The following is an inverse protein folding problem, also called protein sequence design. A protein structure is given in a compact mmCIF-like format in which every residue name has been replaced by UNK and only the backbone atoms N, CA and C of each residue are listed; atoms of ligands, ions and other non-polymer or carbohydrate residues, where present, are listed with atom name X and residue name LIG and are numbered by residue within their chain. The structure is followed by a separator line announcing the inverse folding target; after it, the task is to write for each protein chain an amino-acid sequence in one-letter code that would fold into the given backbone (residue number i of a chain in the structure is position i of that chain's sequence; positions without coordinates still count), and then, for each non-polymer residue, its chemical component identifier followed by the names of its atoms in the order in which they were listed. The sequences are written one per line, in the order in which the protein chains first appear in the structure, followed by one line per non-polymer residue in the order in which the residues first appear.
data_IF_303879347664
#
_entry.id   IF_303879347664
#
_cell.length_a   1.000
_cell.length_b   1.000
_cell.length_c   1.000
_cell.angle_alpha   90.00
_cell.angle_beta   90.00
_cell.angle_gamma   90.00
#
_symmetry.space_group_name_H-M   'P 1'
#
loop_
_entity.id
_entity.type
_entity.pdbx_description
1 polymer ?
#
# COMPACT_ATOMS: atom_id res chain seq x y z
N UNK A 1 -3.01 17.54 26.58
CA UNK A 1 -2.78 19.10 26.88
C UNK A 1 -2.64 19.59 25.64
N UNK A 2 -3.10 20.63 25.32
CA UNK A 2 -3.21 21.40 23.87
C UNK A 2 -2.10 21.36 23.76
N UNK A 3 -1.35 22.54 22.39
CA UNK A 3 -0.09 22.89 22.28
C UNK A 3 0.38 24.26 22.72
N UNK A 4 -1.27 25.28 23.06
CA UNK A 4 -1.51 26.24 23.33
C UNK A 4 -1.11 26.59 24.65
N UNK A 5 -1.79 25.49 25.58
CA UNK A 5 -1.28 25.12 26.65
C UNK A 5 0.23 25.33 27.23
N UNK A 6 0.70 24.52 26.32
CA UNK A 6 2.28 24.66 26.27
C UNK A 6 2.68 25.31 26.09
N UNK A 7 2.68 26.32 25.25
CA UNK A 7 3.23 27.23 24.74
C UNK A 7 2.77 28.45 26.04
N UNK A 8 1.70 28.62 26.60
CA UNK A 8 1.44 29.85 27.54
C UNK A 8 1.85 29.45 28.51
N UNK A 9 2.80 27.98 28.70
CA UNK A 9 3.36 27.91 30.08
C UNK A 9 4.93 28.11 29.94
N UNK A 10 5.28 28.02 29.04
CA UNK A 10 7.02 27.91 29.01
C UNK A 10 7.37 29.97 29.67
N UNK A 11 8.19 29.96 30.00
CA UNK A 11 8.74 30.99 30.38
C UNK A 11 9.14 32.17 28.90
N UNK A 12 9.02 33.39 29.34
CA UNK A 12 9.11 34.12 28.37
C UNK A 12 10.14 34.30 27.06
N UNK A 13 11.41 34.24 27.90
CA UNK A 13 12.47 33.80 26.93
C UNK A 13 12.36 32.74 25.90
N UNK A 14 11.61 31.05 26.13
CA UNK A 14 11.55 30.19 25.59
C UNK A 14 10.58 30.26 24.59
N UNK A 15 8.93 30.85 25.07
CA UNK A 15 8.45 31.71 24.28
C UNK A 15 8.75 32.96 22.49
N UNK A 16 9.62 33.83 22.96
CA UNK A 16 10.18 34.32 21.98
C UNK A 16 11.30 33.84 21.81
N UNK A 17 12.22 32.53 21.76
CA UNK A 17 13.08 31.84 21.22
C UNK A 17 12.62 30.99 20.26
N UNK A 18 11.14 30.56 20.26
CA UNK A 18 10.12 29.78 19.44
C UNK A 18 9.98 30.93 18.27
N UNK A 19 9.04 31.65 18.60
CA UNK A 19 8.54 33.07 17.51
C UNK A 19 9.46 33.70 17.11
N UNK A 20 10.77 33.96 17.35
CA UNK A 20 12.10 34.58 16.65
C UNK A 20 12.29 33.25 15.65
N UNK A 21 12.26 32.30 16.30
CA UNK A 21 12.45 30.86 14.78
C UNK A 21 11.27 30.64 14.01
N UNK A 22 10.09 31.11 14.43
CA UNK A 22 9.25 30.72 13.44
C UNK A 22 9.00 32.13 12.39
N UNK A 23 9.37 32.78 12.53
CA UNK A 23 9.36 34.47 12.23
C UNK A 23 10.89 34.36 11.36
N UNK A 24 11.57 32.77 10.91
CA UNK A 24 12.39 32.79 10.18
C UNK A 24 12.33 31.94 9.04
N UNK A 25 11.10 31.46 9.21
CA UNK A 25 10.39 30.36 8.14
C UNK A 25 10.26 31.11 7.54
N UNK A 26 10.49 30.95 6.09
CA UNK A 26 9.87 31.64 4.95
C UNK A 26 8.17 31.31 5.21
N UNK A 27 6.98 32.56 4.63
CA UNK A 27 5.71 31.98 4.76
C UNK A 27 5.97 31.57 3.50
N UNK A 28 5.10 30.05 2.92
CA UNK A 28 5.10 29.38 1.57
C UNK A 28 4.74 30.26 0.66
N UNK A 29 3.43 31.35 0.80
CA UNK A 29 2.81 32.37 0.21
C UNK A 29 3.44 33.48 -0.08
N UNK A 30 4.69 33.69 0.48
CA UNK A 30 6.11 35.22 0.40
C UNK A 30 7.56 34.06 -0.19
N UNK A 31 7.50 32.77 -0.79
CA UNK A 31 8.38 32.05 -1.60
C UNK A 31 8.79 32.94 -2.65
N UNK A 32 9.68 33.25 -3.58
CA UNK A 32 10.17 32.67 -4.73
C UNK A 32 9.47 31.62 -5.51
N UNK A 33 9.60 32.52 -6.62
CA UNK A 33 9.00 30.82 -7.51
C UNK A 33 10.01 29.83 -7.81
N UNK A 34 11.12 30.53 -7.90
CA UNK A 34 11.95 28.79 -7.50
C UNK A 34 11.78 28.24 -5.92
N UNK A 35 11.75 28.84 -5.12
CA UNK A 35 11.77 28.24 -3.85
C UNK A 35 10.08 27.79 -3.71
N UNK A 36 9.47 27.88 -4.46
CA UNK A 36 8.37 27.48 -4.73
C UNK A 36 8.01 26.32 -5.29
N UNK A 37 8.78 26.33 -6.40
CA UNK A 37 8.89 25.10 -7.19
C UNK A 37 9.82 24.03 -6.57
N UNK A 38 10.86 24.16 -5.48
CA UNK A 38 11.15 23.26 -5.07
C UNK A 38 10.61 22.21 -4.01
N UNK A 39 9.96 23.13 -3.34
CA UNK A 39 8.95 22.72 -2.25
C UNK A 39 8.04 21.60 -3.07
N UNK A 40 7.43 22.60 -4.08
CA UNK A 40 6.41 21.60 -4.73
C UNK A 40 6.84 20.47 -5.31
N UNK A 41 8.00 20.43 -5.72
CA UNK A 41 9.19 18.96 -6.07
C UNK A 41 8.92 18.11 -5.10
N UNK A 42 9.45 18.22 -3.70
CA UNK A 42 10.01 17.70 -2.44
C UNK A 42 8.73 17.35 -2.25
N UNK A 43 7.31 17.35 -2.06
CA UNK A 43 6.17 16.85 -1.75
C UNK A 43 5.68 15.78 -2.55
N UNK A 44 5.90 16.27 -4.24
CA UNK A 44 5.50 15.28 -5.09
C UNK A 44 6.63 13.97 -4.91
N UNK A 45 7.71 14.26 -4.95
CA UNK A 45 9.22 13.67 -4.67
C UNK A 45 8.26 12.32 -3.79
N UNK A 46 7.54 13.19 -2.31
CA UNK A 46 7.33 12.07 -0.92
C UNK A 46 5.79 11.70 -1.93
N UNK A 47 5.07 12.09 -2.28
CA UNK A 47 3.72 11.64 -3.09
C UNK A 47 3.85 10.18 -3.68
N UNK A 48 5.11 10.25 -4.78
CA UNK A 48 4.89 9.75 -5.74
C UNK A 48 5.96 8.40 -4.76
N UNK A 49 6.69 8.45 -4.14
CA UNK A 49 7.44 7.45 -3.05
C UNK A 49 6.38 6.69 -2.60
N UNK A 50 5.64 6.90 -1.79
CA UNK A 50 4.32 6.45 -1.00
C UNK A 50 3.65 6.23 -1.88
N UNK A 51 3.53 6.26 -2.72
CA UNK A 51 2.14 6.19 -3.77
C UNK A 51 2.78 4.84 -5.28
N UNK A 52 4.08 4.81 -5.23
CA UNK A 52 4.71 3.73 -5.60
C UNK A 52 4.78 2.18 -4.18
N UNK A 53 4.85 2.49 -3.37
CA UNK A 53 5.18 1.69 -2.06
C UNK A 53 3.65 1.27 -2.10
N UNK A 54 2.73 2.03 -1.85
CA UNK A 54 1.28 1.51 -1.81
C UNK A 54 0.77 0.49 -2.88
N UNK A 55 1.09 1.09 -3.92
CA UNK A 55 0.79 0.22 -5.24
C UNK A 55 1.25 -0.99 -5.75
N UNK A 56 2.45 -1.02 -5.55
CA UNK A 56 3.10 -2.56 -4.87
C UNK A 56 2.51 -3.56 -4.24
N UNK A 57 2.13 -2.64 -2.75
CA UNK A 57 1.85 -3.91 -1.63
C UNK A 57 0.29 -4.25 -2.39
N UNK A 58 -0.78 -3.50 -2.77
CA UNK A 58 -2.44 -3.57 -3.40
C UNK A 58 -1.76 -4.96 -4.65
N UNK A 59 -1.15 -4.68 -5.46
CA UNK A 59 -0.71 -5.39 -6.63
C UNK A 59 -0.13 -6.91 -6.13
N UNK A 60 0.73 -6.94 -4.71
CA UNK A 60 1.14 -8.03 -4.18
C UNK A 60 0.32 -8.74 -3.74
N UNK A 61 -0.42 -8.47 -3.05
CA UNK A 61 -1.89 -8.72 -2.19
C UNK A 61 -2.78 -9.13 -2.95
N UNK A 62 -3.30 -8.81 -4.00
CA UNK A 62 -4.17 -9.43 -5.33
C UNK A 62 -3.01 -10.46 -5.76
N UNK A 63 -2.36 -10.24 -6.30
CA UNK A 63 -1.64 -11.24 -7.03
C UNK A 63 -1.03 -12.52 -6.08
N UNK A 64 -0.78 -12.29 -5.04
CA UNK A 64 -0.94 -13.20 -3.59
C UNK A 64 -2.02 -14.24 -3.99
N UNK A 65 -2.99 -13.61 -3.37
CA UNK A 65 -4.63 -13.94 -2.92
C UNK A 65 -4.98 -14.83 -4.48
N UNK A 66 -4.96 -14.12 -5.52
CA UNK A 66 -4.98 -14.95 -7.35
C UNK A 66 -4.30 -16.35 -7.20
N UNK A 67 -2.98 -16.13 -6.60
CA UNK A 67 -2.16 -17.25 -6.87
C UNK A 67 -2.31 -18.25 -6.03
N UNK A 68 -2.63 -17.80 -4.61
CA UNK A 68 -3.45 -18.59 -3.53
C UNK A 68 -4.37 -20.06 -4.11
N UNK A 69 -5.75 -19.17 -4.55
CA UNK A 69 -7.00 -19.45 -4.96
C UNK A 69 -6.54 -20.51 -6.13
N UNK A 70 -5.61 -20.07 -6.87
CA UNK A 70 -5.00 -21.11 -7.56
C UNK A 70 -4.72 -22.13 -8.01
N UNK A 71 -3.86 -22.57 -6.61
CA UNK A 71 -2.95 -23.51 -6.10
C UNK A 71 -3.94 -24.32 -5.36
N UNK A 72 -4.99 -23.39 -4.52
CA UNK A 72 -5.66 -24.39 -3.88
C UNK A 72 -7.28 -25.25 -4.01
N UNK A 73 -7.57 -24.49 -5.70
CA UNK A 73 -8.47 -24.83 -6.75
C UNK A 73 -8.15 -26.12 -7.08
N UNK A 74 -6.79 -26.31 -7.59
CA UNK A 74 -5.65 -27.10 -8.31
C UNK A 74 -5.34 -28.49 -7.03
N UNK A 75 -4.95 -28.26 -5.88
CA UNK A 75 -4.56 -29.42 -4.95
C UNK A 75 -6.10 -29.99 -4.55
N UNK A 76 -7.02 -29.14 -4.50
CA UNK A 76 -8.52 -29.82 -4.25
C UNK A 76 -9.05 -30.69 -4.92
N UNK A 77 -8.69 -29.64 -6.58
CA UNK A 77 -8.70 -31.20 -7.83
C UNK A 77 -8.30 -32.39 -8.05
N UNK A 78 -7.27 -31.94 -7.48
CA UNK A 78 -5.80 -33.43 -7.21
C UNK A 78 -6.44 -34.52 -5.83
N UNK A 79 -7.03 -33.62 -5.05
CA UNK A 79 -7.77 -34.83 -3.91
C UNK A 79 -8.53 -35.18 -4.00
N UNK A 80 -9.64 -34.64 -4.92
CA UNK A 80 -10.95 -35.36 -5.35
C UNK A 80 -10.81 -36.40 -6.38
N UNK A 81 -9.61 -35.74 -7.57
CA UNK A 81 -8.88 -37.30 -8.18
C UNK A 81 -8.30 -38.40 -7.23
N UNK A 82 -7.86 -38.39 -6.31
CA UNK A 82 -7.17 -39.43 -5.69
C UNK A 82 -8.59 -40.28 -4.74
N UNK A 83 -9.74 -39.83 -4.20
CA UNK A 83 -10.83 -39.87 -3.76
C UNK A 83 -11.31 -41.16 -4.99
N UNK A 84 -11.16 -41.11 -6.31
CA UNK A 84 -11.70 -41.42 -7.51
C UNK A 84 -13.08 -41.21 -7.87
N UNK A 85 -12.92 -39.42 -8.24
CA UNK A 85 -13.84 -38.75 -8.62
C UNK A 85 -14.07 -38.98 -10.01
N UNK A 86 -14.92 -39.00 -11.34
CA UNK A 86 -14.98 -38.90 -12.55
C UNK A 86 -14.26 -37.11 -12.36
N UNK A 87 -13.55 -37.20 -13.99
CA UNK A 87 -12.65 -35.56 -14.25
C UNK A 87 -14.16 -34.64 -14.67
N UNK A 88 -15.33 -35.22 -14.91
CA UNK A 88 -16.73 -34.22 -14.87
C UNK A 88 -17.18 -34.08 -13.82
N UNK A 89 -17.08 -34.72 -12.83
CA UNK A 89 -17.39 -34.27 -11.36
C UNK A 89 -16.32 -33.22 -10.87
N UNK A 90 -15.31 -32.92 -11.10
CA UNK A 90 -14.20 -32.74 -10.74
C UNK A 90 -14.03 -31.38 -10.91
N UNK A 91 -14.10 -31.04 -12.45
CA UNK A 91 -14.46 -29.97 -13.19
C UNK A 91 -15.81 -29.16 -12.59
N UNK A 92 -16.91 -30.36 -12.32
CA UNK A 92 -18.20 -29.27 -12.38
C UNK A 92 -18.08 -29.10 -10.08
N UNK A 93 -17.36 -29.73 -9.51
CA UNK A 93 -16.87 -29.45 -8.09
C UNK A 93 -15.96 -28.45 -8.13
N UNK A 94 -14.74 -28.06 -9.05
CA UNK A 94 -13.77 -26.99 -8.93
C UNK A 94 -13.97 -25.67 -9.52
N UNK A 95 -14.89 -25.94 -10.51
CA UNK A 95 -15.28 -25.06 -11.66
C UNK A 95 -13.87 -24.69 -12.95
N UNK A 96 -12.95 -26.20 -12.58
CA UNK A 96 -11.82 -25.55 -13.36
C UNK A 96 -11.78 -26.34 -14.93
N UNK A 97 -11.29 -25.75 -15.93
CA UNK A 97 -11.58 -26.72 -17.02
C UNK A 97 -10.77 -27.82 -17.64
N UNK A 98 -10.97 -28.45 -18.09
CA UNK A 98 -10.21 -29.60 -18.99
C UNK A 98 -8.89 -29.40 -19.26
N UNK A 99 -8.45 -27.81 -19.60
CA UNK A 99 -6.93 -27.65 -19.72
C UNK A 99 -6.43 -27.56 -18.34
N UNK A 100 -7.35 -26.87 -17.48
CA UNK A 100 -6.60 -26.70 -15.88
C UNK A 100 -6.16 -27.93 -15.14
N UNK A 101 -7.10 -28.79 -15.62
CA UNK A 101 -6.68 -30.25 -15.03
C UNK A 101 -5.90 -31.09 -15.80
N UNK A 102 -5.01 -30.79 -17.06
CA UNK A 102 -4.11 -31.51 -17.72
C UNK A 102 -3.14 -31.56 -17.30
N UNK A 103 -2.62 -30.77 -16.65
CA UNK A 103 -1.36 -31.08 -15.81
C UNK A 103 -1.23 -32.35 -14.25
N UNK A 104 -2.68 -32.50 -14.22
CA UNK A 104 -2.76 -33.42 -13.11
C UNK A 104 -2.50 -34.93 -13.73
N UNK A 105 -2.82 -35.25 -14.57
CA UNK A 105 -2.84 -36.21 -15.60
C UNK A 105 -1.00 -36.84 -16.29
N UNK A 106 -0.20 -35.55 -15.96
CA UNK A 106 0.92 -36.05 -15.68
C UNK A 106 1.97 -36.84 -15.00
#
# INVERSE_FOLDING_TARGET
MEMDEVFKNLPLAEQKKMLDHLAKLPDVRCLSSEEQEKYDESIKAVDDYYSGLYGSYVEGEEKGMAKGMAKEKLDTAYRLLSMGMSWSQIMQATGLTEEELKPLRA
#
